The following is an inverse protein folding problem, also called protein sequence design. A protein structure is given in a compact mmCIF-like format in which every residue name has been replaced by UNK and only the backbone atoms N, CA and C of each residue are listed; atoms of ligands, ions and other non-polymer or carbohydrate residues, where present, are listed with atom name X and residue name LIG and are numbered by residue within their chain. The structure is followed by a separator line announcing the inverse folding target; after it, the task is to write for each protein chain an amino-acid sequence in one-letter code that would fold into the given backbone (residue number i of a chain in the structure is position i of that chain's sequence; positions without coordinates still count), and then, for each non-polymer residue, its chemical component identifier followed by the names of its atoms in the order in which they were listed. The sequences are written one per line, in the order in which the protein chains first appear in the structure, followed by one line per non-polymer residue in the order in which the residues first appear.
data_IF_471045100248
#
_entry.id   IF_471045100248
#
_cell.length_a   1.000
_cell.length_b   1.000
_cell.length_c   1.000
_cell.angle_alpha   90.00
_cell.angle_beta   90.00
_cell.angle_gamma   90.00
#
_symmetry.space_group_name_H-M   'P 1'
#
loop_
_entity.id
_entity.type
_entity.pdbx_description
1 polymer ?
#
# COMPACT_ATOMS: atom_id res chain seq x y z
N UNK A 1 1.94 -16.59 -21.82
CA UNK A 1 0.96 -15.77 -20.95
C UNK A 1 0.51 -16.19 -19.20
N UNK A 2 1.43 -15.58 -18.93
CA UNK A 2 1.00 -15.24 -17.35
C UNK A 2 -0.33 -15.03 -16.81
N UNK A 3 -1.29 -16.01 -15.95
CA UNK A 3 -2.36 -15.85 -15.59
C UNK A 3 -2.56 -15.08 -14.44
N UNK A 4 -2.91 -13.60 -14.63
CA UNK A 4 -3.09 -12.85 -13.21
C UNK A 4 -4.49 -13.41 -12.88
N UNK A 5 -3.50 -12.95 -11.28
CA UNK A 5 -4.48 -13.72 -10.08
C UNK A 5 -5.07 -12.28 -9.36
N UNK A 6 -6.03 -12.34 -9.19
CA UNK A 6 -7.03 -11.04 -7.91
C UNK A 6 -7.06 -12.05 -7.30
N UNK A 7 -6.33 -10.95 -6.09
CA UNK A 7 -6.76 -11.08 -4.61
C UNK A 7 -7.97 -10.04 -4.29
N UNK A 8 -8.58 -10.76 -3.87
CA UNK A 8 -9.41 -9.27 -2.93
C UNK A 8 -9.42 -9.35 -1.21
N UNK A 9 -9.08 -8.06 -1.14
CA UNK A 9 -8.53 -7.00 0.17
C UNK A 9 -9.99 -7.21 0.73
N UNK A 10 -9.96 -7.72 2.27
CA UNK A 10 -11.27 -7.40 3.31
C UNK A 10 -12.00 -5.68 2.82
N UNK A 11 -13.20 -5.49 2.99
CA UNK A 11 -13.92 -4.21 2.89
C UNK A 11 -12.90 -3.22 3.90
N UNK A 12 -12.74 -3.38 5.00
CA UNK A 12 -12.05 -2.57 6.11
C UNK A 12 -10.42 -2.67 6.33
N UNK A 13 -10.13 -3.40 5.20
CA UNK A 13 -8.56 -4.05 5.21
C UNK A 13 -7.72 -3.51 4.28
N UNK A 14 -8.07 -1.80 4.50
CA UNK A 14 -6.72 -0.86 3.50
C UNK A 14 -5.58 -0.57 3.92
N UNK A 15 -5.20 -1.09 5.29
CA UNK A 15 -3.73 -1.38 6.34
C UNK A 15 -2.86 -2.49 5.24
N UNK A 16 -4.08 -3.55 4.78
CA UNK A 16 -3.49 -4.39 3.75
C UNK A 16 -2.65 -4.01 2.47
N UNK A 17 -3.37 -2.36 2.25
CA UNK A 17 -3.21 -2.10 0.56
C UNK A 17 -1.78 -2.04 0.48
N UNK A 18 -0.46 -2.23 -0.43
CA UNK A 18 0.43 -2.04 -0.53
C UNK A 18 0.38 -1.04 -1.27
N UNK A 19 -0.61 -0.33 -2.29
CA UNK A 19 -0.56 0.83 -3.10
C UNK A 19 -0.82 2.22 -2.11
N UNK A 20 -1.73 2.13 -1.04
CA UNK A 20 -2.03 2.92 -0.21
C UNK A 20 -0.85 3.34 0.93
N UNK A 21 -0.01 2.09 1.29
CA UNK A 21 1.79 2.72 1.73
C UNK A 21 2.59 2.75 0.97
N UNK A 22 2.69 2.90 -0.55
CA UNK A 22 3.48 3.58 -1.14
C UNK A 22 3.32 4.75 -1.51
N UNK A 23 1.49 4.85 -1.71
CA UNK A 23 1.31 6.45 -2.05
C UNK A 23 1.75 7.13 -0.54
N UNK A 24 1.55 6.61 0.69
CA UNK A 24 2.22 7.53 1.45
C UNK A 24 3.49 7.54 1.80
N UNK A 25 4.32 6.59 1.36
CA UNK A 25 5.67 6.68 1.24
C UNK A 25 6.26 8.15 0.40
N UNK A 26 5.27 8.09 -0.87
CA UNK A 26 5.67 8.75 -1.61
C UNK A 26 4.91 10.40 -1.16
N UNK A 27 4.10 10.37 -0.90
CA UNK A 27 3.85 11.57 -0.07
C UNK A 27 4.45 12.28 0.75
N UNK A 28 5.22 11.53 1.62
CA UNK A 28 6.07 11.77 2.63
C UNK A 28 8.00 12.18 2.08
N UNK A 29 8.02 11.41 1.37
CA UNK A 29 9.45 11.64 0.04
C UNK A 29 9.71 12.46 -0.66
N UNK A 30 8.46 12.11 -1.71
CA UNK A 30 8.48 13.65 -2.75
C UNK A 30 7.73 14.74 -2.58
N UNK A 31 6.31 14.52 -2.30
CA UNK A 31 5.37 14.99 -2.48
C UNK A 31 5.60 16.47 -1.56
N UNK A 32 6.15 16.07 -0.25
CA UNK A 32 6.16 17.12 1.10
C UNK A 32 6.74 18.43 0.76
N UNK A 33 6.65 19.20 -0.64
CA UNK A 33 7.06 20.17 -1.14
C UNK A 33 6.13 20.72 -2.12
N UNK A 34 6.88 22.27 -2.40
CA UNK A 34 5.91 22.94 -3.72
C UNK A 34 6.71 22.74 -5.01
N UNK A 35 6.02 23.08 -5.90
CA UNK A 35 6.66 22.40 -7.69
C UNK A 35 6.20 23.72 -8.00
N UNK A 36 7.09 24.49 -9.25
CA UNK A 36 6.87 25.57 -10.30
C UNK A 36 5.85 25.30 -11.04
N UNK A 37 6.32 23.87 -11.56
CA UNK A 37 5.28 23.51 -12.51
C UNK A 37 5.01 21.95 -12.44
N UNK A 38 3.84 21.69 -13.24
CA UNK A 38 3.49 19.83 -13.30
C UNK A 38 5.00 19.60 -13.66
N UNK A 39 5.93 19.77 -14.90
CA UNK A 39 6.73 19.28 -15.39
C UNK A 39 8.08 18.94 -14.54
N UNK A 40 7.80 19.91 -13.56
CA UNK A 40 8.94 19.39 -11.99
C UNK A 40 8.75 18.51 -11.54
N UNK A 41 6.94 18.24 -11.15
CA UNK A 41 6.80 17.63 -10.15
C UNK A 41 6.84 15.92 -10.96
N UNK A 42 6.41 15.83 -12.51
CA UNK A 42 6.52 14.59 -12.77
C UNK A 42 8.39 13.80 -12.68
N UNK A 43 8.96 14.85 -13.19
CA UNK A 43 10.86 14.65 -13.17
C UNK A 43 10.85 13.97 -12.02
N UNK A 44 10.62 15.16 -11.07
CA UNK A 44 10.91 14.11 -9.26
C UNK A 44 10.26 12.86 -8.94
N UNK A 45 8.78 12.96 -9.63
CA UNK A 45 7.66 11.49 -8.91
C UNK A 45 8.86 10.41 -10.21
N UNK A 46 9.46 10.61 -11.49
CA UNK A 46 9.87 9.44 -12.12
C UNK A 46 11.13 9.32 -11.26
N UNK A 47 11.84 10.22 -11.23
CA UNK A 47 13.37 10.09 -10.39
C UNK A 47 12.91 9.14 -8.69
N UNK A 48 11.77 9.59 -8.05
CA UNK A 48 11.90 8.86 -6.89
C UNK A 48 11.14 7.63 -7.05
N UNK A 49 10.21 7.52 -7.89
CA UNK A 49 10.04 5.97 -8.64
C UNK A 49 11.21 4.95 -8.83
N UNK A 50 12.01 5.29 -10.18
CA UNK A 50 13.40 4.37 -10.46
C UNK A 50 13.78 4.12 -8.79
N UNK A 51 14.34 5.01 -7.71
CA UNK A 51 15.58 5.26 -6.74
C UNK A 51 14.48 3.94 -5.85
N UNK A 52 13.18 3.87 -5.96
CA UNK A 52 12.38 2.99 -4.64
C UNK A 52 12.49 1.76 -5.63
N UNK A 53 12.29 1.76 -6.48
CA UNK A 53 12.09 0.50 -7.25
C UNK A 53 13.27 -0.46 -7.27
N UNK A 54 14.62 0.22 -7.57
CA UNK A 54 15.60 -0.29 -7.23
C UNK A 54 16.12 -0.42 -5.94
N UNK A 55 15.84 -0.38 -5.01
CA UNK A 55 15.96 -0.34 -3.55
C UNK A 55 14.82 -1.50 -3.49
N UNK A 56 13.85 -2.26 -4.11
CA UNK A 56 13.13 -3.40 -3.97
C UNK A 56 12.64 -3.72 -2.95
N UNK A 57 12.33 -2.96 -1.76
CA UNK A 57 11.95 -2.52 -0.52
C UNK A 57 10.34 -3.43 -0.63
N UNK A 58 10.66 -5.02 -0.50
CA UNK A 58 9.44 -5.57 -0.26
C UNK A 58 8.40 -5.26 1.50
N UNK A 59 7.40 -5.06 1.42
CA UNK A 59 6.60 -5.86 2.49
C UNK A 59 7.34 -6.87 3.49
N UNK A 60 7.37 -7.09 4.56
CA UNK A 60 7.20 -8.22 5.18
C UNK A 60 6.30 -8.25 6.29
N UNK A 61 5.24 -8.73 5.56
CA UNK A 61 3.68 -9.09 6.11
C UNK A 61 4.11 -9.72 7.05
N UNK A 62 3.54 -9.27 8.97
CA UNK A 62 4.27 -9.78 9.65
C UNK A 62 2.37 -10.92 10.16
N UNK A 63 1.23 -9.44 9.42
CA UNK A 63 -0.07 -10.06 10.61
C UNK A 63 -0.56 -10.33 10.17
N UNK A 64 -2.03 -11.38 10.02
CA UNK A 64 -2.40 -12.50 9.78
C UNK A 64 -3.75 -12.35 9.68
N UNK A 65 -4.64 -12.70 9.03
CA UNK A 65 -6.12 -12.91 8.87
C UNK A 65 -6.54 -13.79 10.42
N UNK A 66 -5.70 -14.24 11.06
CA UNK A 66 -6.32 -15.23 12.14
C UNK A 66 -6.16 -13.79 13.85
N UNK A 67 -4.79 -13.11 13.04
CA UNK A 67 -4.67 -12.00 14.01
C UNK A 67 -5.71 -10.60 14.70
N UNK A 68 -6.05 -10.44 12.86
CA UNK A 68 -6.97 -9.39 12.59
C UNK A 68 -8.69 -10.00 13.15
N UNK A 69 -8.82 -10.93 12.94
CA UNK A 69 -9.95 -11.81 13.92
C UNK A 69 -9.75 -11.66 15.53
N UNK A 70 -9.21 -11.91 15.99
CA UNK A 70 -8.38 -11.61 17.35
C UNK A 70 -8.81 -10.07 17.87
N UNK A 71 -7.67 -9.66 17.22
CA UNK A 71 -7.11 -8.06 17.52
C UNK A 71 -8.72 -6.90 17.20
N UNK A 72 -8.94 -7.06 16.29
CA UNK A 72 -10.33 -6.16 15.62
C UNK A 72 -11.28 -7.03 15.01
N UNK A 73 -11.93 -7.66 15.94
CA UNK A 73 -13.37 -8.63 16.18
C UNK A 73 -14.31 -7.81 15.56
N UNK A 74 -14.61 -6.20 15.68
CA UNK A 74 -15.86 -5.71 15.32
C UNK A 74 -15.49 -5.29 14.01
N UNK A 75 -14.29 -5.43 13.57
CA UNK A 75 -14.38 -5.62 11.90
C UNK A 75 -13.89 -6.39 10.94
N UNK A 76 -13.66 -7.72 12.11
CA UNK A 76 -13.52 -8.79 10.94
C UNK A 76 -14.14 -9.98 11.92
N UNK A 77 -15.64 -9.61 11.47
CA UNK A 77 -16.30 -11.08 11.89
C UNK A 77 -16.05 -12.22 11.80
N UNK A 78 -16.15 -13.40 12.28
CA UNK A 78 -16.25 -15.26 12.01
C UNK A 78 -17.17 -15.21 11.46
N UNK A 79 -17.12 -15.89 10.34
CA UNK A 79 -17.95 -16.65 9.31
C UNK A 79 -19.23 -17.65 10.30
N UNK A 80 -19.05 -17.86 11.66
CA UNK A 80 -19.78 -18.19 12.07
C UNK A 80 -20.49 -17.52 13.16
N UNK A 81 -20.63 -16.19 13.06
CA UNK A 81 -20.96 -15.31 13.94
C UNK A 81 -22.02 -14.33 13.87
N UNK A 82 -22.55 -14.90 12.36
CA UNK A 82 -23.91 -14.36 11.47
C UNK A 82 -25.16 -15.44 11.38
#
# INVERSE_FOLDING_TARGET
ATRLRIVHTPRNGSWLNMAEIELSILSRQCLNRRFDSADQMEHELEAWQSERNQHASGADWQFTTKDARTKLKSLYPIPNDI
#
